data_IF_085296568535
#
_entry.id   IF_085296568535
#
_cell.length_a   1.000
_cell.length_b   1.000
_cell.length_c   1.000
_cell.angle_alpha   90.00
_cell.angle_beta   90.00
_cell.angle_gamma   90.00
#
_symmetry.space_group_name_H-M   'P 1'
#
loop_
_entity.id
_entity.type
_entity.pdbx_description
1 polymer ?
#
# COMPACT_ATOMS: atom_id res chain seq x y z
N UNK A 1 80.17 -28.17 -42.56
CA UNK A 1 80.07 -26.34 -42.19
C UNK A 1 78.65 -26.62 -41.99
N UNK A 2 78.62 -25.96 -40.66
CA UNK A 2 77.23 -26.34 -39.40
C UNK A 2 76.84 -24.82 -39.23
N UNK A 3 75.34 -24.53 -39.81
CA UNK A 3 74.80 -23.59 -39.75
C UNK A 3 73.80 -24.06 -38.18
N UNK A 4 74.06 -23.02 -37.38
CA UNK A 4 73.05 -22.84 -36.04
C UNK A 4 71.94 -22.63 -36.54
N UNK A 5 70.92 -23.12 -36.04
CA UNK A 5 69.46 -22.49 -36.20
C UNK A 5 69.42 -21.53 -34.97
N UNK A 6 69.11 -20.42 -34.08
CA UNK A 6 68.69 -20.02 -33.59
C UNK A 6 67.10 -19.87 -33.24
N UNK A 7 66.81 -20.69 -32.15
CA UNK A 7 65.17 -20.59 -31.79
C UNK A 7 65.34 -19.59 -31.20
N UNK A 8 64.06 -18.78 -31.77
CA UNK A 8 63.57 -17.55 -30.80
C UNK A 8 62.37 -18.23 -29.43
N UNK A 9 62.35 -18.10 -28.62
CA UNK A 9 61.05 -18.79 -27.84
C UNK A 9 60.14 -17.19 -27.12
N UNK A 10 59.05 -17.38 -28.51
CA UNK A 10 58.90 -16.10 -28.03
C UNK A 10 57.42 -16.30 -26.45
N UNK A 11 57.76 -16.11 -25.69
CA UNK A 11 56.56 -15.83 -24.23
C UNK A 11 55.64 -14.62 -24.50
N UNK A 12 54.46 -15.44 -24.39
CA UNK A 12 52.94 -14.70 -24.62
C UNK A 12 52.42 -14.58 -23.37
N UNK A 13 52.99 -13.51 -22.83
CA UNK A 13 52.34 -13.17 -21.18
C UNK A 13 50.65 -12.84 -21.36
N UNK A 14 49.94 -13.66 -21.20
CA UNK A 14 48.32 -13.29 -21.09
C UNK A 14 48.36 -12.31 -19.49
N UNK A 15 47.68 -11.14 -19.79
CA UNK A 15 47.42 -10.51 -18.95
C UNK A 15 45.73 -10.60 -18.54
N UNK A 16 45.83 -11.73 -17.45
CA UNK A 16 44.38 -11.70 -16.74
C UNK A 16 43.76 -10.58 -16.16
N UNK A 17 43.21 -9.47 -16.88
CA UNK A 17 42.05 -8.57 -16.66
C UNK A 17 41.41 -8.96 -15.82
N UNK A 18 41.55 -9.00 -13.83
CA UNK A 18 40.73 -8.92 -12.79
C UNK A 18 39.87 -8.16 -13.13
N UNK A 19 38.41 -7.90 -13.75
CA UNK A 19 37.68 -6.81 -13.90
C UNK A 19 37.03 -7.14 -12.15
N UNK A 20 37.38 -6.01 -11.40
CA UNK A 20 35.89 -6.56 -10.35
C UNK A 20 34.71 -6.30 -10.83
N UNK A 21 34.10 -7.20 -10.78
CA UNK A 21 32.17 -7.42 -10.86
C UNK A 21 32.08 -6.62 -9.62
N UNK A 22 31.53 -5.47 -10.10
CA UNK A 22 30.84 -4.50 -8.64
C UNK A 22 29.70 -5.85 -8.68
N UNK A 23 29.35 -6.28 -7.61
CA UNK A 23 28.38 -7.26 -6.75
C UNK A 23 27.49 -5.63 -6.50
N UNK A 24 26.61 -5.44 -6.99
CA UNK A 24 25.74 -4.67 -6.89
C UNK A 24 25.06 -5.42 -5.21
N UNK A 25 25.22 -5.10 -4.25
CA UNK A 25 24.56 -5.97 -3.53
C UNK A 25 23.11 -5.50 -3.58
N UNK A 26 22.08 -6.29 -4.05
CA UNK A 26 20.86 -6.66 -3.95
C UNK A 26 20.37 -5.52 -2.82
N UNK A 27 20.03 -4.33 -2.59
CA UNK A 27 19.85 -3.38 -1.22
C UNK A 27 18.31 -4.19 -1.08
N UNK A 28 18.29 -4.84 0.36
CA UNK A 28 17.07 -5.74 0.21
C UNK A 28 16.39 -4.60 0.54
N UNK A 29 15.12 -4.68 0.24
CA UNK A 29 14.29 -3.75 0.63
C UNK A 29 13.74 -3.80 1.59
N UNK A 30 13.42 -2.83 2.80
CA UNK A 30 13.29 -3.44 4.30
C UNK A 30 12.14 -3.74 4.68
N UNK A 31 10.93 -3.45 4.11
CA UNK A 31 9.43 -3.64 3.91
C UNK A 31 8.84 -4.12 2.73
N UNK A 32 8.65 -5.63 2.72
CA UNK A 32 7.69 -5.70 2.08
C UNK A 32 5.81 -5.67 2.16
N UNK A 33 4.90 -5.45 0.97
CA UNK A 33 3.46 -5.54 1.02
C UNK A 33 3.43 -7.32 1.41
N UNK A 34 2.76 -7.17 2.60
CA UNK A 34 2.49 -8.96 3.00
C UNK A 34 1.17 -9.32 2.92
N UNK A 35 0.11 -7.97 2.84
CA UNK A 35 -1.10 -7.95 2.66
C UNK A 35 -1.86 -6.41 2.36
N UNK A 36 -3.11 -6.66 1.50
CA UNK A 36 -3.73 -5.34 1.67
C UNK A 36 -5.62 -5.87 0.66
N UNK A 37 -5.91 -5.01 2.11
CA UNK A 37 -7.45 -5.42 1.77
C UNK A 37 -8.45 -3.98 1.86
N UNK A 38 -9.44 -3.89 1.65
CA UNK A 38 -10.64 -3.16 2.64
C UNK A 38 -11.06 -3.50 3.61
N UNK A 39 -11.39 -2.94 4.53
CA UNK A 39 -12.27 -3.01 5.86
C UNK A 39 -14.07 -2.64 5.61
N UNK A 40 -14.66 -3.37 5.34
CA UNK A 40 -16.47 -2.70 5.65
C UNK A 40 -16.59 -2.82 6.63
N UNK A 41 -16.91 -2.47 7.69
CA UNK A 41 -17.24 -2.45 9.51
C UNK A 41 -19.15 -1.56 8.64
N UNK A 42 -19.54 -2.52 8.82
CA UNK A 42 -21.03 -2.67 7.95
C UNK A 42 -22.05 -1.80 9.76
N UNK A 43 -21.75 -2.18 10.33
CA UNK A 43 -22.09 -1.81 11.77
C UNK A 43 -22.11 0.29 12.13
N UNK A 44 -20.75 0.85 11.58
CA UNK A 44 -20.51 2.14 11.35
C UNK A 44 -20.32 2.99 10.46
N UNK A 45 -21.32 2.02 9.07
CA UNK A 45 -21.11 2.47 7.74
C UNK A 45 -20.00 3.16 7.30
N UNK A 46 -18.69 2.72 7.64
CA UNK A 46 -17.29 2.94 7.44
C UNK A 46 -16.61 2.07 6.54
N UNK A 47 -16.00 2.15 5.53
CA UNK A 47 -14.61 1.33 4.94
C UNK A 47 -13.27 2.10 5.34
N UNK A 48 -12.38 1.43 4.93
CA UNK A 48 -10.94 1.67 5.10
C UNK A 48 -9.88 0.68 4.35
N UNK A 49 -9.10 1.31 3.94
CA UNK A 49 -7.83 0.79 3.41
C UNK A 49 -7.05 0.47 4.11
N UNK A 50 -6.56 -0.97 4.28
CA UNK A 50 -5.83 -1.63 5.33
C UNK A 50 -4.85 -2.03 4.88
N UNK A 51 -2.81 -1.57 4.62
CA UNK A 51 -2.12 -2.22 3.90
C UNK A 51 -0.98 -2.98 5.54
N UNK A 52 -0.66 -4.21 5.01
CA UNK A 52 -0.21 -4.97 5.60
C UNK A 52 1.66 -4.78 5.43
N UNK A 53 2.43 -4.02 5.93
CA UNK A 53 4.02 -4.04 5.51
C UNK A 53 4.44 -5.47 6.54
N UNK A 54 5.24 -6.41 5.53
CA UNK A 54 6.15 -8.01 6.37
C UNK A 54 7.58 -6.44 6.58
N UNK A 55 7.98 -7.14 7.94
CA UNK A 55 9.83 -6.34 7.74
C UNK A 55 10.66 -7.55 7.42
N UNK A 56 11.80 -6.96 5.98
CA UNK A 56 11.99 -7.64 5.38
C UNK A 56 13.65 -7.31 5.62
N UNK A 57 14.04 -6.57 6.29
CA UNK A 57 15.31 -5.74 6.35
C UNK A 57 15.54 -4.94 7.76
N UNK A 58 16.79 -4.48 8.04
CA UNK A 58 16.60 -3.53 9.39
C UNK A 58 16.42 -1.93 8.59
N UNK A 59 15.98 -1.41 9.43
CA UNK A 59 14.99 -0.12 9.79
C UNK A 59 16.08 0.77 10.57
N UNK A 60 16.39 2.01 10.24
CA UNK A 60 16.47 2.98 11.34
C UNK A 60 15.98 3.19 12.45
N UNK A 61 16.04 3.15 13.93
CA UNK A 61 15.40 3.84 14.91
C UNK A 61 14.37 4.88 14.30
N UNK A 62 13.00 5.46 14.70
CA UNK A 62 12.04 6.16 14.01
C UNK A 62 12.09 6.23 13.27
N UNK A 63 11.54 5.03 12.32
CA UNK A 63 11.39 5.52 10.94
C UNK A 63 9.65 5.74 10.93
N UNK A 64 9.11 5.88 9.78
CA UNK A 64 7.91 6.40 9.52
C UNK A 64 7.17 6.20 8.20
N UNK A 65 6.35 5.63 7.84
CA UNK A 65 5.71 5.14 6.57
C UNK A 65 4.64 6.41 6.54
N UNK A 66 4.96 7.30 5.88
CA UNK A 66 3.98 8.07 5.14
C UNK A 66 3.40 7.31 3.72
N UNK A 67 1.62 7.87 4.16
CA UNK A 67 0.84 6.33 2.61
C UNK A 67 0.07 7.86 2.47
N UNK A 68 0.62 8.00 1.23
CA UNK A 68 -1.03 8.42 0.56
C UNK A 68 -2.10 7.20 -0.44
N UNK A 69 -2.76 7.51 -0.09
CA UNK A 69 -4.32 6.58 -0.42
C UNK A 69 -4.74 7.04 -1.46
N UNK A 70 -5.33 6.55 -2.70
CA UNK A 70 -6.36 7.15 -3.89
C UNK A 70 -7.90 7.29 -2.92
N UNK A 71 -8.35 8.89 -3.30
CA UNK A 71 -9.67 8.93 -2.46
C UNK A 71 -10.63 8.40 -3.28
N UNK A 72 -11.42 7.53 -3.04
CA UNK A 72 -12.47 6.93 -3.79
C UNK A 72 -13.85 7.68 -4.07
N UNK A 73 -14.14 8.89 -3.20
CA UNK A 73 -14.83 10.05 -3.49
C UNK A 73 -14.26 11.05 -4.33
N UNK A 74 -13.14 10.62 -4.74
CA UNK A 74 -12.39 11.61 -5.62
C UNK A 74 -12.02 13.22 -4.72
N UNK A 75 -11.11 13.83 -5.41
CA UNK A 75 -10.41 14.99 -4.79
C UNK A 75 -9.33 14.40 -4.58
N UNK A 76 -8.23 15.36 -3.48
CA UNK A 76 -7.11 15.00 -3.09
C UNK A 76 -6.85 13.51 -2.71
N UNK A 77 -5.62 12.68 -2.52
CA UNK A 77 -5.18 11.66 -1.89
C UNK A 77 -5.64 12.25 -0.28
N UNK A 78 -5.95 11.12 0.28
CA UNK A 78 -5.62 10.77 1.86
C UNK A 78 -4.10 10.42 2.41
N UNK A 79 -3.44 11.35 3.23
CA UNK A 79 -1.98 11.09 3.60
C UNK A 79 -2.03 10.73 5.35
N UNK A 80 -1.24 9.54 5.60
CA UNK A 80 -1.25 8.88 6.96
C UNK A 80 0.24 9.30 7.06
N UNK A 81 0.40 9.19 8.40
CA UNK A 81 1.99 9.00 8.71
C UNK A 81 1.74 7.91 9.80
N UNK A 82 2.70 6.87 10.07
CA UNK A 82 2.88 5.57 10.90
C UNK A 82 4.20 5.61 11.31
N UNK A 83 4.38 5.59 12.70
CA UNK A 83 5.52 5.16 13.12
C UNK A 83 6.09 3.68 12.79
N UNK A 84 7.04 3.55 12.77
CA UNK A 84 7.47 1.88 12.31
C UNK A 84 8.17 1.52 13.76
N UNK A 85 7.77 1.12 14.61
CA UNK A 85 8.67 0.46 15.70
C UNK A 85 10.08 -0.97 15.38
N UNK A 86 11.41 -0.58 15.84
CA UNK A 86 11.46 -1.52 15.64
C UNK A 86 11.50 -2.68 15.89
N UNK A 87 10.73 -3.08 16.98
CA UNK A 87 10.21 -4.59 17.09
C UNK A 87 9.53 -5.35 16.77
N UNK A 88 8.96 -4.39 15.99
CA UNK A 88 7.44 -4.85 14.73
C UNK A 88 7.92 -5.35 13.60
N UNK A 89 7.47 -6.61 13.88
CA UNK A 89 7.59 -7.48 12.47
C UNK A 89 6.74 -7.51 11.36
N UNK A 90 5.35 -6.77 11.45
CA UNK A 90 4.47 -6.51 10.45
C UNK A 90 4.10 -4.78 11.20
N UNK A 91 3.63 -3.86 10.07
CA UNK A 91 3.23 -2.88 10.13
C UNK A 91 2.05 -2.80 9.40
N UNK A 92 0.46 -2.57 10.35
CA UNK A 92 -0.71 -1.85 9.62
C UNK A 92 -0.58 -0.61 8.94
N UNK A 93 -0.70 -0.02 7.94
CA UNK A 93 -1.13 1.08 7.66
C UNK A 93 -2.60 1.21 6.92
N UNK A 94 -3.35 1.93 7.91
CA UNK A 94 -4.82 2.23 7.57
C UNK A 94 -5.00 3.66 6.92
N UNK A 95 -6.02 3.87 6.07
CA UNK A 95 -6.53 4.99 6.01
C UNK A 95 -7.47 5.39 7.36
N UNK A 96 -8.17 7.06 7.40
CA UNK A 96 -9.08 7.19 7.83
C UNK A 96 -10.34 6.35 7.13
N UNK A 97 -11.66 6.90 7.83
CA UNK A 97 -12.94 6.13 7.06
C UNK A 97 -13.11 6.50 5.07
N UNK A 98 -13.10 5.99 4.48
CA UNK A 98 -13.35 6.11 3.08
C UNK A 98 -14.69 6.02 2.69
N UNK A 99 -15.54 6.32 1.32
CA UNK A 99 -16.39 6.43 1.10
C UNK A 99 -16.78 6.25 -0.33
N UNK A 100 -17.27 5.47 -1.35
CA UNK A 100 -17.49 5.91 -2.74
C UNK A 100 -16.67 4.65 -3.36
N UNK A 101 -16.53 3.27 -2.47
CA UNK A 101 -15.48 2.23 -3.44
C UNK A 101 -16.37 1.66 -3.87
N UNK A 102 -15.89 1.34 -5.79
CA UNK A 102 -16.39 0.91 -6.44
C UNK A 102 -15.69 -0.79 -6.56
N UNK A 103 -16.61 -1.66 -6.26
CA UNK A 103 -16.45 -3.16 -6.93
C UNK A 103 -15.38 -2.90 -7.87
N UNK A 104 -14.15 -3.57 -7.84
CA UNK A 104 -13.43 -4.02 -9.37
C UNK A 104 -12.66 -2.66 -10.13
N UNK A 105 -12.90 -1.45 -9.50
CA UNK A 105 -11.75 -0.51 -9.38
C UNK A 105 -10.46 -0.61 -9.30
N UNK A 106 -9.26 -0.29 -9.53
CA UNK A 106 -8.11 -0.35 -8.68
C UNK A 106 -7.63 0.99 -8.17
N UNK A 107 -7.55 1.03 -7.02
CA UNK A 107 -7.20 2.37 -6.29
C UNK A 107 -5.70 2.39 -5.99
N UNK A 108 -4.97 3.65 -6.44
CA UNK A 108 -3.87 3.81 -6.10
C UNK A 108 -3.06 4.17 -4.66
N UNK A 109 -1.95 3.80 -4.64
CA UNK A 109 -1.65 3.85 -3.17
C UNK A 109 -0.04 3.91 -3.09
N UNK A 110 0.59 5.33 -2.53
CA UNK A 110 2.03 5.01 -2.65
C UNK A 110 2.01 5.31 -1.08
N UNK A 111 3.64 4.61 -0.73
CA UNK A 111 3.89 4.13 0.67
C UNK A 111 5.60 5.11 0.36
N UNK A 112 5.84 5.88 1.23
CA UNK A 112 7.32 6.42 1.43
C UNK A 112 7.72 5.93 2.89
N UNK A 113 8.65 5.16 2.82
CA UNK A 113 9.51 4.90 4.13
C UNK A 113 10.41 5.80 4.24
N UNK A 114 10.45 6.44 5.42
CA UNK A 114 11.48 7.65 5.71
C UNK A 114 12.23 7.79 7.01
N UNK A 115 12.92 8.20 7.29
CA UNK A 115 13.65 7.91 8.94
C UNK A 115 13.21 9.71 9.55
N UNK A 116 14.26 9.75 10.55
CA UNK A 116 13.50 10.72 11.45
C UNK A 116 13.62 12.37 10.93
N UNK A 117 14.79 12.25 9.93
CA UNK A 117 14.75 13.33 9.36
C UNK A 117 14.55 13.62 8.05
N UNK A 118 13.52 12.51 7.60
CA UNK A 118 12.80 12.80 6.18
C UNK A 118 13.29 11.99 4.78
N UNK A 119 14.56 11.51 5.31
CA UNK A 119 15.15 10.96 3.91
C UNK A 119 14.47 9.60 3.89
N UNK A 120 14.28 9.41 2.54
CA UNK A 120 13.62 8.10 1.93
C UNK A 120 14.58 6.87 2.08
N UNK A 121 13.88 6.30 2.82
CA UNK A 121 14.59 4.80 2.61
C UNK A 121 13.96 3.82 2.15
N UNK A 122 13.34 4.22 1.63
CA UNK A 122 12.19 2.79 0.49
C UNK A 122 11.11 3.24 -0.09
N UNK A 123 10.49 3.50 -1.03
CA UNK A 123 9.34 3.65 -2.05
C UNK A 123 8.57 2.48 -2.84
N UNK A 124 7.31 2.55 -2.23
CA UNK A 124 6.54 1.76 -2.67
C UNK A 124 5.24 2.38 -3.43
N UNK A 125 5.04 1.50 -4.43
CA UNK A 125 3.96 2.18 -5.02
C UNK A 125 2.70 0.81 -5.46
N UNK A 126 1.36 0.76 -4.81
CA UNK A 126 0.56 -0.20 -5.83
C UNK A 126 -0.55 0.02 -5.58
N UNK A 127 -1.53 -0.80 -5.82
CA UNK A 127 -3.28 -0.59 -5.89
C UNK A 127 -4.19 -1.85 -5.05
N UNK A 128 -5.01 -1.37 -4.57
CA UNK A 128 -6.34 -2.22 -4.07
C UNK A 128 -6.95 -2.44 -4.76
N UNK A 129 -8.15 -3.25 -5.13
CA UNK A 129 -8.95 -3.60 -5.36
C UNK A 129 -10.14 -3.76 -4.85
N UNK A 130 -11.41 -3.42 -4.93
CA UNK A 130 -12.50 -3.81 -3.84
C UNK A 130 -13.06 -5.38 -4.78
N UNK A 131 -13.44 -6.16 -4.15
CA UNK A 131 -14.59 -7.42 -4.76
C UNK A 131 -15.95 -7.13 -3.83
N UNK A 132 -15.82 -6.04 -3.30
CA UNK A 132 -17.35 -5.23 -2.93
C UNK A 132 -17.02 -4.32 -3.06
N UNK A 133 -18.76 -3.42 -3.74
CA UNK A 133 -19.27 -2.29 -3.93
C UNK A 133 -19.67 -1.41 -2.59
N UNK A 134 -19.72 0.13 -2.35
CA UNK A 134 -19.94 0.44 -1.59
C UNK A 134 -21.31 0.06 -0.83
N UNK A 135 -22.46 0.44 -1.81
CA UNK A 135 -23.50 0.15 -1.97
C UNK A 135 -23.89 -0.94 -0.95
N UNK A 136 -23.00 -2.43 -0.72
CA UNK A 136 -23.38 -3.12 0.29
C UNK A 136 -23.53 -2.91 1.75
N UNK A 137 -22.97 -1.56 2.11
CA UNK A 137 -23.46 -0.35 3.47
C UNK A 137 -24.52 -0.18 3.63
N UNK A 138 -24.78 0.66 4.87
CA UNK A 138 -26.04 1.21 5.02
C UNK A 138 -25.30 2.86 4.77
N UNK A 139 -26.10 4.01 4.17
CA UNK A 139 -25.97 5.49 4.43
C UNK A 139 -25.24 5.63 5.89
N UNK A 140 -26.30 5.63 6.44
CA UNK A 140 -25.83 5.59 8.26
C UNK A 140 -25.23 4.68 9.10
N UNK A 141 -24.55 5.14 10.14
CA UNK A 141 -24.23 4.38 11.02
C UNK A 141 -25.16 3.17 11.59
N UNK A 142 -25.53 1.90 12.30
CA UNK A 142 -26.44 1.73 12.00
C UNK A 142 -26.38 1.67 14.35
N UNK A 143 -24.82 2.14 14.54
CA UNK A 143 -24.82 2.15 16.12
C UNK A 143 -24.10 3.46 16.05
N UNK A 144 -24.72 4.44 17.06
CA UNK A 144 -23.75 5.48 18.00
C UNK A 144 -23.46 5.77 19.28
N UNK A 145 -22.45 6.58 19.61
CA UNK A 145 -21.69 6.71 20.87
C UNK A 145 -21.09 5.54 21.29
N UNK A 146 -20.12 5.81 22.54
CA UNK A 146 -19.10 4.66 22.62
C UNK A 146 -19.70 3.37 23.11
N UNK A 147 -20.70 2.94 23.57
CA UNK A 147 -21.45 2.11 24.47
C UNK A 147 -22.38 1.38 22.26
N UNK A 148 -22.42 1.74 21.46
CA UNK A 148 -23.10 1.27 20.22
C UNK A 148 -24.38 1.10 20.55
N UNK A 149 -25.00 2.10 21.45
CA UNK A 149 -26.60 2.31 20.95
C UNK A 149 -27.23 2.21 19.72
N UNK A 150 -28.42 2.06 19.68
CA UNK A 150 -29.19 2.20 18.39
C UNK A 150 -29.03 3.45 17.69
N UNK A 151 -28.43 3.39 16.48
CA UNK A 151 -28.92 4.96 16.02
C UNK A 151 -30.54 5.56 16.07
N UNK A 152 -30.51 6.57 16.40
CA UNK A 152 -32.00 7.32 16.24
C UNK A 152 -32.29 8.02 14.39
N UNK A 153 -31.80 7.87 13.76
CA UNK A 153 -31.43 8.40 12.99
C UNK A 153 -31.84 7.60 11.55
N UNK A 154 -31.28 6.03 12.30
CA UNK A 154 -31.95 4.57 11.67
C UNK A 154 -33.08 4.04 11.58
N UNK A 155 -33.29 3.98 13.27
CA UNK A 155 -34.51 2.71 14.12
C UNK A 155 -35.38 3.80 14.80
N UNK A 156 -36.65 4.43 13.90
CA UNK A 156 -37.35 5.42 14.98
C UNK A 156 -38.05 4.93 16.11
N UNK A 157 -38.60 5.85 16.49
CA UNK A 157 -39.43 5.38 17.70
C UNK A 157 -40.67 4.70 17.26
N UNK A 158 -41.33 5.16 16.47
CA UNK A 158 -42.14 4.28 15.51
C UNK A 158 -42.07 2.54 14.96
N UNK A 159 -40.83 2.24 14.84
CA UNK A 159 -40.75 1.08 14.51
C UNK A 159 -40.74 1.05 13.24
N UNK A 160 -39.87 2.19 12.50
CA UNK A 160 -39.74 2.37 11.38
C UNK A 160 -38.07 2.90 11.23
N UNK A 161 -37.82 2.03 9.41
CA UNK A 161 -35.87 1.92 10.09
C UNK A 161 -35.72 2.65 8.58
N UNK A 162 -34.86 3.36 8.39
CA UNK A 162 -34.32 4.04 7.17
C UNK A 162 -32.99 3.68 7.08
N UNK A 163 -32.38 2.82 5.98
CA UNK A 163 -31.42 2.46 5.58
C UNK A 163 -30.73 2.74 4.03
N UNK A 164 -31.70 4.26 3.99
CA UNK A 164 -31.10 4.82 2.70
C UNK A 164 -29.52 4.96 2.49
N UNK A 165 -29.25 5.18 1.11
CA UNK A 165 -27.70 4.56 0.88
C UNK A 165 -27.54 6.45 0.69
N UNK A 166 -26.62 7.34 1.27
CA UNK A 166 -26.34 8.51 0.86
C UNK A 166 -25.62 8.53 -0.53
N UNK A 167 -25.87 9.34 -1.27
CA UNK A 167 -25.30 9.44 -2.59
C UNK A 167 -24.56 10.45 -3.13
N UNK A 168 -23.52 10.75 -2.17
CA UNK A 168 -22.86 11.96 -2.50
C UNK A 168 -21.50 11.29 -3.33
N UNK A 169 -21.37 9.97 -3.45
CA UNK A 169 -20.53 9.43 -4.92
C UNK A 169 -20.86 10.20 -5.87
N UNK A 170 -19.14 9.96 -6.39
CA UNK A 170 -19.11 11.02 -7.87
C UNK A 170 -19.77 9.83 -9.17
N UNK A 171 -20.47 10.29 -9.92
CA UNK A 171 -20.98 9.22 -10.66
C UNK A 171 -20.08 8.98 -11.31
N UNK A 172 -19.89 7.52 -11.86
CA UNK A 172 -19.10 6.29 -12.51
C UNK A 172 -19.32 6.72 -13.53
N UNK A 173 -17.92 7.36 -14.16
CA UNK A 173 -17.69 7.15 -15.54
C UNK A 173 -18.55 6.32 -16.64
N UNK A 174 -19.56 6.35 -17.88
CA UNK A 174 -19.56 5.88 -18.46
C UNK A 174 -18.38 4.78 -19.51
N UNK A 175 -18.42 3.51 -18.76
CA UNK A 175 -17.43 2.71 -19.33
C UNK A 175 -16.39 2.29 -18.59
N UNK A 176 -16.54 2.11 -17.22
CA UNK A 176 -15.80 1.15 -16.46
C UNK A 176 -17.17 -0.13 -15.86
N UNK A 177 -18.12 0.14 -16.53
CA UNK A 177 -19.05 -1.12 -15.87
C UNK A 177 -18.14 -2.55 -15.90
N UNK A 178 -18.34 -3.25 -14.86
CA UNK A 178 -17.46 -4.44 -14.88
C UNK A 178 -17.94 -5.82 -15.76
N UNK A 179 -17.11 -6.03 -16.24
CA UNK A 179 -17.17 -7.17 -17.55
C UNK A 179 -17.28 -8.02 -16.13
N UNK A 180 -18.85 -9.12 -16.19
CA UNK A 180 -19.41 -9.84 -15.02
C UNK A 180 -18.53 -11.09 -15.63
#
# INVERSE_FOLDING_TARGET
MMARRKLLSLAASVAMSILPACQREDVKEPLKISGKVFIFNYRVAQATYVITLARNGPLPDESFAVTRFENPAGGAPIETRTKIFPFWQKVALESPPVHCIVKGKPYAISIQVVDKDGRLLQAIDTTLTSTLDQTIMPGKPLVVGPIYTPNPDVFHADGTRDYAQESDCPATPPGQAVVN
#
